data_IF_448469368698
#
_entry.id   IF_448469368698
#
_cell.length_a   1.000
_cell.length_b   1.000
_cell.length_c   1.000
_cell.angle_alpha   90.00
_cell.angle_beta   90.00
_cell.angle_gamma   90.00
#
_symmetry.space_group_name_H-M   'P 1'
#
loop_
_entity.id
_entity.type
_entity.pdbx_description
1 polymer ?
#
# COMPACT_ATOMS: atom_id res chain seq x y z
N UNK A 1 8.43 -5.05 12.83
CA UNK A 1 9.94 -5.29 12.85
C UNK A 1 10.22 -5.13 14.33
N UNK A 2 11.04 -6.17 14.53
CA UNK A 2 12.21 -5.85 15.48
C UNK A 2 13.46 -5.70 14.93
N UNK A 3 14.52 -5.14 15.72
CA UNK A 3 15.53 -4.93 15.72
C UNK A 3 16.80 -5.44 16.88
N UNK A 4 17.31 -6.59 16.91
CA UNK A 4 18.70 -6.72 17.50
C UNK A 4 19.65 -6.11 17.86
N UNK A 5 20.35 -5.91 19.07
CA UNK A 5 21.50 -5.38 19.62
C UNK A 5 22.58 -5.61 18.21
N UNK A 6 22.37 -6.43 17.84
CA UNK A 6 23.36 -6.98 16.62
C UNK A 6 23.36 -6.50 15.06
N UNK A 7 21.93 -5.55 15.26
CA UNK A 7 21.19 -5.07 14.25
C UNK A 7 20.75 -5.56 12.57
N UNK A 8 20.56 -6.99 13.41
CA UNK A 8 19.66 -8.21 12.89
C UNK A 8 18.44 -7.79 12.91
N UNK A 9 18.03 -7.75 11.57
CA UNK A 9 16.40 -7.64 11.63
C UNK A 9 15.64 -8.99 11.76
N UNK A 10 14.56 -8.77 12.37
CA UNK A 10 13.39 -10.27 12.72
C UNK A 10 11.95 -9.87 12.03
N UNK A 11 11.12 -10.44 11.09
CA UNK A 11 9.67 -10.47 11.07
C UNK A 11 9.32 -10.93 12.48
N UNK A 12 7.74 -10.05 12.77
CA UNK A 12 7.11 -10.67 14.06
C UNK A 12 5.74 -10.74 13.95
N UNK A 13 4.77 -11.21 14.28
CA UNK A 13 3.24 -10.84 14.45
C UNK A 13 3.09 -11.12 12.74
N UNK A 14 2.89 -12.92 12.61
CA UNK A 14 1.98 -13.66 11.54
C UNK A 14 0.72 -13.97 11.76
N UNK A 15 -0.23 -12.73 12.85
CA UNK A 15 -1.42 -13.37 13.07
C UNK A 15 -2.81 -12.98 11.79
N UNK A 16 -1.68 -12.54 10.90
CA UNK A 16 -2.82 -12.22 9.29
C UNK A 16 -2.93 -12.87 8.37
N UNK A 17 -1.19 -13.63 8.88
CA UNK A 17 -0.09 -14.98 7.66
C UNK A 17 -1.44 -15.90 7.26
N UNK A 18 -1.88 -15.62 5.60
CA UNK A 18 -2.32 -17.07 5.06
C UNK A 18 -1.61 -17.48 4.25
N UNK A 19 -1.05 -19.26 4.12
CA UNK A 19 -0.56 -19.76 3.95
C UNK A 19 -1.42 -20.08 2.14
N UNK A 20 -2.41 -19.74 2.29
CA UNK A 20 -3.87 -19.98 0.90
C UNK A 20 -5.16 -19.84 0.93
N UNK A 21 -5.18 -18.66 0.85
CA UNK A 21 -6.83 -17.73 1.08
C UNK A 21 -7.40 -19.03 0.63
N UNK A 22 -8.53 -19.44 0.61
CA UNK A 22 -9.88 -20.46 0.05
C UNK A 22 -10.85 -19.54 -0.01
N UNK A 23 -11.10 -19.63 -1.48
CA UNK A 23 -12.10 -18.60 -1.68
C UNK A 23 -12.93 -18.38 -0.87
N UNK A 24 -13.58 -16.91 -0.42
CA UNK A 24 -14.54 -16.30 1.00
C UNK A 24 -13.67 -16.65 2.40
N UNK A 25 -12.60 -16.76 2.77
CA UNK A 25 -12.40 -16.61 4.14
C UNK A 25 -11.95 -15.31 4.56
N UNK A 26 -13.44 -14.30 4.94
CA UNK A 26 -13.23 -13.19 5.19
C UNK A 26 -12.21 -12.74 6.63
N UNK A 27 -10.39 -12.86 6.07
CA UNK A 27 -9.48 -12.17 6.85
C UNK A 27 -10.29 -11.32 7.44
N UNK A 28 -9.48 -11.58 9.17
CA UNK A 28 -10.61 -10.24 10.21
C UNK A 28 -9.90 -8.72 9.44
N UNK A 29 -11.35 -8.40 9.33
CA UNK A 29 -11.49 -6.67 9.51
C UNK A 29 -10.11 -6.30 10.16
N UNK A 30 -9.22 -5.25 10.95
CA UNK A 30 -9.63 -3.63 11.44
C UNK A 30 -8.82 -4.19 12.83
N UNK A 31 -7.20 -4.64 12.28
CA UNK A 31 -6.53 -4.57 13.49
C UNK A 31 -4.77 -3.89 13.33
N UNK A 32 -4.77 -3.68 12.22
CA UNK A 32 -3.30 -3.26 11.69
C UNK A 32 -3.70 -1.47 10.90
N UNK A 33 -2.46 -0.88 11.24
CA UNK A 33 -2.04 0.13 10.79
C UNK A 33 -2.13 0.42 9.32
N UNK A 34 -3.09 1.18 9.14
CA UNK A 34 -3.59 0.74 7.26
C UNK A 34 -2.29 1.52 6.72
N UNK A 35 -1.79 2.31 7.00
CA UNK A 35 -0.46 3.13 6.34
C UNK A 35 0.36 1.63 5.11
N UNK A 36 0.55 0.94 5.50
CA UNK A 36 0.94 0.01 4.52
C UNK A 36 0.24 -1.06 3.94
N UNK A 37 -1.19 -0.73 4.02
CA UNK A 37 -1.78 -1.88 2.96
C UNK A 37 -1.98 -1.93 1.78
N UNK A 38 -1.87 -2.79 0.91
CA UNK A 38 -1.72 -2.46 -0.96
C UNK A 38 -3.15 -1.97 -1.02
N UNK A 39 -3.30 -1.33 -2.01
CA UNK A 39 -4.60 -0.77 -3.20
C UNK A 39 -6.09 -1.69 -3.11
N UNK A 40 -5.64 -3.26 -3.16
CA UNK A 40 -6.00 -4.03 -3.71
C UNK A 40 -6.75 -5.12 -2.29
N UNK A 41 -6.21 -4.25 -0.81
CA UNK A 41 -6.62 -5.06 0.26
C UNK A 41 -7.68 -3.80 0.65
N UNK A 42 -7.44 -2.71 0.12
CA UNK A 42 -8.31 -1.18 0.47
C UNK A 42 -9.82 -1.81 -0.07
N UNK A 43 -9.46 -1.83 -1.14
CA UNK A 43 -10.55 -2.17 -1.98
C UNK A 43 -11.50 -3.62 -1.71
N UNK A 44 -10.89 -4.35 -0.95
CA UNK A 44 -11.50 -5.95 -0.26
C UNK A 44 -11.25 -7.13 -1.60
N UNK A 45 -10.60 -6.98 -2.46
CA UNK A 45 -9.71 -7.73 -3.18
C UNK A 45 -9.66 -8.86 -2.47
N UNK A 46 -10.73 -10.24 -3.30
CA UNK A 46 -10.19 -11.64 -2.50
C UNK A 46 -9.30 -12.29 -3.02
N UNK A 47 -8.63 -11.41 -4.19
CA UNK A 47 -7.74 -12.18 -4.62
C UNK A 47 -6.77 -11.24 -4.77
N UNK A 48 -5.65 -11.30 -3.51
CA UNK A 48 -4.43 -10.72 -3.12
C UNK A 48 -3.40 -11.75 -2.78
N UNK A 49 -2.15 -11.55 -3.40
CA UNK A 49 -0.89 -12.26 -3.60
C UNK A 49 0.33 -11.83 -2.46
N UNK A 50 1.28 -12.43 -2.72
CA UNK A 50 2.57 -12.33 -2.04
C UNK A 50 3.13 -10.62 -2.64
N UNK A 51 2.85 -9.79 -3.38
CA UNK A 51 3.06 -8.80 -3.96
C UNK A 51 2.53 -7.66 -2.61
N UNK A 52 1.00 -7.66 -2.08
CA UNK A 52 1.11 -7.14 -0.84
C UNK A 52 2.22 -7.03 0.36
N UNK A 53 2.71 -7.92 0.71
CA UNK A 53 4.47 -7.88 1.49
C UNK A 53 5.11 -7.02 0.55
N UNK A 54 5.51 -7.00 -0.58
CA UNK A 54 6.05 -6.28 -1.08
C UNK A 54 5.98 -4.67 -1.03
N UNK A 55 4.55 -4.51 -1.11
CA UNK A 55 3.69 -3.10 -0.78
C UNK A 55 4.22 -2.25 0.19
N UNK A 56 4.10 -3.49 1.26
CA UNK A 56 4.05 -2.82 2.61
C UNK A 56 5.73 -2.62 2.69
N UNK A 57 6.90 -3.74 2.26
CA UNK A 57 8.08 -3.31 2.83
C UNK A 57 8.49 -1.58 1.69
N UNK A 58 7.73 -1.80 0.80
CA UNK A 58 8.41 -0.15 -0.21
C UNK A 58 7.74 0.86 0.85
N UNK A 59 6.20 0.81 1.65
CA UNK A 59 5.98 1.75 2.82
C UNK A 59 6.85 2.08 3.36
N UNK A 60 7.36 0.43 4.09
CA UNK A 60 8.52 0.78 5.18
C UNK A 60 9.60 1.49 5.14
N UNK A 61 10.44 1.39 3.81
CA UNK A 61 11.31 2.00 3.13
C UNK A 61 11.36 3.40 2.88
N UNK A 62 9.91 3.80 2.12
CA UNK A 62 9.69 5.23 2.18
C UNK A 62 10.11 5.76 3.66
N UNK A 63 9.26 5.26 4.56
CA UNK A 63 9.40 5.68 5.76
C UNK A 63 10.21 6.11 6.62
N UNK A 64 11.25 4.92 6.53
CA UNK A 64 13.09 4.70 6.86
C UNK A 64 13.90 5.87 6.78
N UNK A 65 13.16 6.03 4.86
CA UNK A 65 14.16 7.43 4.78
C UNK A 65 13.83 8.73 4.57
N UNK A 66 12.25 9.34 5.25
CA UNK A 66 11.88 9.90 5.26
C UNK A 66 11.63 10.91 7.15
N UNK A 67 11.64 9.44 7.96
CA UNK A 67 10.83 9.88 8.81
C UNK A 67 9.70 9.84 8.75
N UNK A 68 8.86 9.93 8.22
CA UNK A 68 7.40 10.00 8.13
C UNK A 68 6.64 8.78 7.59
N UNK A 69 5.46 8.59 7.93
CA UNK A 69 4.84 7.58 6.99
C UNK A 69 4.30 7.61 5.93
N UNK A 70 4.66 6.57 4.79
CA UNK A 70 4.91 6.61 3.25
C UNK A 70 3.12 7.24 2.76
N UNK A 71 2.07 6.87 3.29
CA UNK A 71 0.94 7.14 2.86
C UNK A 71 0.10 7.17 4.24
N UNK A 72 0.19 8.43 4.75
CA UNK A 72 -0.54 8.61 6.25
C UNK A 72 -2.53 8.77 6.64
N UNK A 73 -3.18 8.11 5.86
CA UNK A 73 -4.60 8.42 5.47
C UNK A 73 -5.53 8.24 7.06
N UNK A 74 -6.22 8.84 6.66
CA UNK A 74 -6.67 8.85 8.34
C UNK A 74 -8.31 7.94 8.43
N UNK A 75 -8.72 7.18 6.85
CA UNK A 75 -9.61 6.41 6.67
C UNK A 75 -9.36 5.83 5.40
N UNK A 76 -9.82 4.35 5.31
CA UNK A 76 -9.43 3.51 3.98
C UNK A 76 -9.86 4.39 2.73
N UNK A 77 -10.93 5.21 2.50
CA UNK A 77 -11.07 6.20 1.48
C UNK A 77 -10.13 6.95 1.30
N UNK A 78 -9.46 8.15 2.72
CA UNK A 78 -8.38 8.75 2.39
C UNK A 78 -6.94 8.01 2.40
N UNK A 79 -6.78 6.66 2.59
CA UNK A 79 -5.79 6.02 2.18
C UNK A 79 -5.42 5.86 1.35
N UNK A 80 -6.77 5.27 0.07
CA UNK A 80 -6.64 5.27 -1.41
C UNK A 80 -6.14 6.69 -2.13
N UNK A 81 -7.19 7.94 -1.38
CA UNK A 81 -6.41 8.93 -2.16
C UNK A 81 -4.84 9.24 -1.87
N UNK A 82 -4.33 9.25 -0.81
CA UNK A 82 -3.50 9.38 -0.73
C UNK A 82 -2.00 8.73 -1.45
N UNK A 83 -2.19 7.60 -1.22
CA UNK A 83 -2.07 6.76 -2.33
C UNK A 83 -1.87 6.85 -4.09
N UNK A 84 -3.21 7.35 -4.38
CA UNK A 84 -3.05 7.88 -5.47
C UNK A 84 -2.80 9.63 -5.91
N UNK A 85 -2.61 10.03 -5.17
CA UNK A 85 -2.41 11.13 -5.18
C UNK A 85 -0.04 11.52 -5.35
N UNK A 86 0.16 10.30 -5.12
CA UNK A 86 1.53 9.53 -5.14
C UNK A 86 2.06 9.20 -6.36
N UNK A 87 1.18 8.22 -6.23
CA UNK A 87 1.43 6.97 -7.95
C UNK A 87 0.55 7.02 -8.59
N UNK A 88 -0.72 7.60 -8.73
CA UNK A 88 -1.75 7.80 -9.84
C UNK A 88 -2.85 7.32 -9.64
N UNK A 89 -4.12 7.35 -10.68
CA UNK A 89 -5.10 6.66 -10.54
C UNK A 89 -5.27 5.54 -10.16
N UNK A 90 -6.46 4.77 -9.70
CA UNK A 90 -6.60 3.08 -9.89
C UNK A 90 -6.44 2.79 -10.98
N UNK A 91 -5.94 1.62 -11.13
CA UNK A 91 -6.09 0.57 -12.66
C UNK A 91 -7.70 0.32 -12.90
N UNK A 92 -7.79 0.35 -14.21
CA UNK A 92 -9.68 -0.19 -14.31
C UNK A 92 -10.07 -1.48 -13.47
N UNK A 93 -9.49 -2.45 -13.18
CA UNK A 93 -10.00 -3.46 -12.20
C UNK A 93 -10.12 -3.21 -11.02
N UNK A 94 -9.08 -2.30 -10.25
CA UNK A 94 -9.41 -1.69 -9.18
C UNK A 94 -10.27 -0.54 -9.33
N UNK A 95 -10.39 0.34 -10.24
CA UNK A 95 -11.66 1.00 -10.24
C UNK A 95 -13.07 0.16 -10.01
N UNK A 96 -13.28 -0.89 -10.89
CA UNK A 96 -14.29 -1.61 -10.80
C UNK A 96 -14.60 -1.72 -9.74
N UNK A 97 -13.57 -2.78 -8.93
CA UNK A 97 -13.82 -3.21 -7.53
C UNK A 97 -14.02 -1.73 -6.57
N UNK A 98 -13.76 -0.93 -6.64
CA UNK A 98 -14.36 0.37 -6.20
C UNK A 98 -15.46 0.97 -6.55
N UNK A 99 -16.10 0.70 -7.46
CA UNK A 99 -17.53 1.58 -8.05
C UNK A 99 -18.39 0.04 -7.16
N UNK A 100 -18.45 -1.47 -7.26
CA UNK A 100 -19.09 -2.31 -6.81
C UNK A 100 -19.07 -2.63 -5.64
N UNK A 101 -18.40 -1.52 -4.72
CA UNK A 101 -18.20 -1.95 -3.02
C UNK A 101 -19.12 -1.01 -2.85
N UNK A 102 -19.97 -1.31 -2.02
CA UNK A 102 -20.92 -0.90 -1.30
C UNK A 102 -20.58 0.29 -0.33
N UNK A 103 -19.42 0.00 0.31
CA UNK A 103 -18.57 0.63 1.47
C UNK A 103 -18.39 2.24 0.54
N UNK A 104 -18.12 2.48 -0.40
CA UNK A 104 -18.10 3.61 -1.56
C UNK A 104 -18.52 3.91 -2.26
N UNK A 105 -19.75 3.41 -2.31
CA UNK A 105 -20.94 4.17 -3.13
C UNK A 105 -21.33 5.74 -2.99
N UNK A 106 -21.52 6.42 -4.04
CA UNK A 106 -21.91 7.73 -3.96
C UNK A 106 -20.43 8.51 -4.08
N UNK A 107 -19.35 7.77 -3.55
CA UNK A 107 -17.45 8.63 -3.24
C UNK A 107 -17.19 8.68 -4.64
N UNK A 108 -16.62 9.76 -4.65
CA UNK A 108 -15.71 9.97 -6.03
C UNK A 108 -14.13 10.64 -5.78
N UNK A 109 -13.28 10.41 -6.36
CA UNK A 109 -11.90 10.96 -6.71
C UNK A 109 -11.80 12.21 -7.53
N UNK A 110 -10.79 13.19 -6.89
CA UNK A 110 -10.35 14.33 -7.63
C UNK A 110 -10.04 13.27 -9.05
N UNK A 111 -9.44 14.61 -10.18
CA UNK A 111 -8.49 13.96 -11.29
C UNK A 111 -7.20 13.55 -10.53
N UNK A 112 -6.92 12.43 -11.12
CA UNK A 112 -5.88 11.29 -10.42
C UNK A 112 -4.62 11.85 -11.59
N UNK A 113 -4.71 12.25 -12.73
CA UNK A 113 -4.17 12.15 -13.81
C UNK A 113 -2.45 12.65 -13.80
N UNK A 114 -2.33 13.57 -12.57
CA UNK A 114 -1.09 13.96 -12.36
C UNK A 114 -0.62 13.80 -10.75
N UNK A 115 -0.22 12.41 -10.58
CA UNK A 115 0.31 12.51 -9.16
C UNK A 115 1.47 12.90 -9.58
N UNK A 116 2.00 13.26 -8.20
CA UNK A 116 3.61 14.11 -7.41
C UNK A 116 4.92 13.11 -7.93
N UNK A 117 4.26 11.79 -7.70
CA UNK A 117 5.32 10.88 -7.79
C UNK A 117 6.39 10.66 -6.70
N UNK A 118 7.39 9.63 -6.99
CA UNK A 118 8.08 8.93 -5.88
C UNK A 118 9.05 10.32 -5.89
N UNK A 119 9.48 10.45 -6.84
CA UNK A 119 10.78 11.25 -7.47
C UNK A 119 10.60 12.62 -6.79
N UNK A 120 9.46 13.07 -6.70
CA UNK A 120 9.71 14.38 -5.61
C UNK A 120 9.65 13.92 -4.36
N UNK A 121 8.60 12.89 -4.29
CA UNK A 121 8.48 12.77 -2.58
C UNK A 121 9.96 12.57 -2.29
N UNK A 122 10.76 12.00 -2.79
CA UNK A 122 11.99 11.24 -2.50
C UNK A 122 13.25 11.20 -2.56
N UNK A 123 13.08 12.52 -3.85
CA UNK A 123 14.38 13.03 -4.64
C UNK A 123 15.41 13.07 -3.52
N UNK A 124 15.55 14.10 -2.75
CA UNK A 124 16.41 14.75 -1.66
C UNK A 124 16.79 13.49 -0.25
N UNK A 125 16.11 12.44 -0.33
CA UNK A 125 16.49 11.28 0.62
C UNK A 125 16.62 10.55 0.42
N UNK A 126 16.37 10.12 -1.00
CA UNK A 126 16.96 8.66 -1.49
C UNK A 126 17.61 8.99 -2.54
N UNK A 127 19.10 7.99 -3.01
CA UNK A 127 19.49 8.20 -4.23
C UNK A 127 18.50 7.59 -5.15
N UNK A 128 18.96 8.06 -6.74
CA UNK A 128 17.68 7.21 -7.76
C UNK A 128 18.03 5.61 -7.84
N UNK A 129 18.77 5.07 -7.49
CA UNK A 129 18.23 3.68 -7.15
C UNK A 129 17.17 3.48 -5.93
N UNK A 130 17.68 4.22 -5.33
CA UNK A 130 16.65 4.01 -4.29
C UNK A 130 15.56 3.99 -4.15
N UNK A 131 15.14 5.29 -5.16
CA UNK A 131 13.55 5.91 -5.82
C UNK A 131 12.96 4.29 -7.14
N UNK A 132 14.38 4.01 -7.59
CA UNK A 132 13.77 3.08 -8.31
C UNK A 132 13.21 2.05 -8.01
N UNK A 133 13.83 1.51 -6.65
CA UNK A 133 13.54 0.00 -5.65
C UNK A 133 12.36 0.58 -5.28
N UNK A 134 12.33 1.61 -4.73
CA UNK A 134 10.46 2.12 -4.25
C UNK A 134 9.58 1.81 -5.30
N UNK A 135 10.02 2.12 -6.57
CA UNK A 135 8.99 2.33 -7.78
C UNK A 135 8.65 0.95 -8.35
N UNK A 136 9.52 0.01 -7.67
CA UNK A 136 9.25 -1.33 -8.50
C UNK A 136 8.22 -1.90 -7.15
N UNK A 137 8.17 -1.37 -5.44
CA UNK A 137 7.80 -2.05 -4.96
C UNK A 137 6.37 -1.69 -4.65
N UNK A 138 6.26 -0.35 -5.17
CA UNK A 138 4.65 0.62 -4.62
C UNK A 138 3.77 0.61 -6.24
N UNK A 139 4.12 -0.79 -6.53
CA UNK A 139 2.95 -0.98 -7.89
C UNK A 139 1.67 -0.68 -7.78
N UNK A 140 0.73 0.08 -8.19
CA UNK A 140 -0.67 0.23 -8.37
C UNK A 140 -1.21 -1.15 -8.83
N UNK A 141 -0.75 -2.02 -9.94
CA UNK A 141 -1.25 -3.14 -10.54
C UNK A 141 -0.09 -4.30 -10.18
N UNK A 142 0.19 -4.94 -9.12
CA UNK A 142 1.40 -6.43 -9.34
C UNK A 142 0.88 -7.03 -10.82
N UNK A 143 2.22 -6.76 -11.70
CA UNK A 143 2.01 -7.77 -12.79
C UNK A 143 1.41 -9.77 -12.64
#
# INVERSE_FOLDING_TARGET
LLLNADHSLRLCDFGFACSNPTEGEALTDYVATRWYRAPELLLGSNHYCNKVDVWAVGCIMGELSSGEPAFPGESEIDQLYVIQKTLGGLTPSQNQLFLQNPRYAGLKFPDMSRPEGLHLKYGGRLPKLGVDCLRGMLVMAPP
#
